data_IF_140165798442
#
_entry.id   IF_140165798442
#
_cell.length_a   1.000
_cell.length_b   1.000
_cell.length_c   1.000
_cell.angle_alpha   90.00
_cell.angle_beta   90.00
_cell.angle_gamma   90.00
#
_symmetry.space_group_name_H-M   'P 1'
#
loop_
_entity.id
_entity.type
_entity.pdbx_description
1 polymer ?
#
# COMPACT_ATOMS: atom_id res chain seq x y z
N UNK A 1 5.25 29.95 15.48
CA UNK A 1 5.19 29.39 14.15
C UNK A 1 4.16 28.33 13.67
N UNK A 2 3.10 28.69 13.45
CA UNK A 2 2.06 27.83 13.24
C UNK A 2 2.32 26.83 11.96
N UNK A 3 2.63 26.16 12.14
CA UNK A 3 2.79 24.60 10.97
C UNK A 3 1.55 24.40 10.80
N UNK A 4 1.27 24.75 9.93
CA UNK A 4 0.18 24.29 9.16
C UNK A 4 0.24 22.72 8.50
N UNK A 5 -0.77 21.64 9.19
CA UNK A 5 -0.41 20.46 9.18
C UNK A 5 -0.89 19.96 7.99
N UNK A 6 0.25 19.84 6.85
CA UNK A 6 0.30 19.24 5.69
C UNK A 6 0.16 17.98 5.14
N UNK A 7 -1.27 17.74 5.21
CA UNK A 7 -2.03 16.31 5.08
C UNK A 7 -1.95 15.49 4.21
N UNK A 8 -1.55 15.95 2.65
CA UNK A 8 -1.51 15.17 1.82
C UNK A 8 -0.58 15.73 0.88
N UNK A 9 0.15 15.10 -0.48
CA UNK A 9 1.34 15.78 -1.31
C UNK A 9 0.62 17.25 -1.94
N UNK A 10 -0.87 17.12 -2.22
CA UNK A 10 -1.81 18.38 -2.69
C UNK A 10 -1.61 19.39 -1.53
N UNK A 11 -1.31 19.12 -0.11
CA UNK A 11 -1.22 20.38 0.73
C UNK A 11 -2.70 19.75 1.79
N UNK A 12 -3.59 20.45 0.99
CA UNK A 12 -5.07 20.75 1.73
C UNK A 12 -5.70 19.31 1.52
N UNK A 13 -5.74 18.95 0.10
CA UNK A 13 -6.58 17.96 -0.85
C UNK A 13 -5.42 17.09 -1.34
N UNK A 14 -6.07 15.83 -1.63
CA UNK A 14 -5.75 15.16 -2.56
C UNK A 14 -5.15 15.71 -3.73
N UNK A 15 -4.11 15.46 -4.37
CA UNK A 15 -3.85 15.81 -5.43
C UNK A 15 -3.19 15.01 -6.52
N UNK A 16 -2.76 15.20 -7.32
CA UNK A 16 -2.16 14.28 -9.02
C UNK A 16 -1.43 13.37 -8.18
N UNK A 17 -0.23 13.78 -7.13
CA UNK A 17 1.05 13.28 -6.23
C UNK A 17 0.25 11.89 -5.59
N UNK A 18 -0.77 12.42 -5.10
CA UNK A 18 -1.58 11.46 -4.00
C UNK A 18 -2.41 10.45 -4.72
N UNK A 19 -2.84 10.77 -5.91
CA UNK A 19 -3.73 9.39 -6.96
C UNK A 19 -2.40 8.66 -7.13
N UNK A 20 -1.42 9.60 -7.55
CA UNK A 20 -0.36 8.38 -8.77
C UNK A 20 0.30 7.45 -7.25
N UNK A 21 0.73 8.25 -6.13
CA UNK A 21 0.81 7.67 -4.78
C UNK A 21 -0.03 6.23 -4.63
N UNK A 22 -1.33 6.40 -4.54
CA UNK A 22 -2.15 5.95 -4.04
C UNK A 22 -1.76 3.86 -4.17
N UNK A 23 -0.85 3.95 -4.96
CA UNK A 23 -0.45 2.07 -5.41
C UNK A 23 0.54 2.03 -4.07
N UNK A 24 1.53 2.87 -3.54
CA UNK A 24 2.13 2.80 -2.13
C UNK A 24 1.16 3.04 -1.30
N UNK A 25 0.32 3.95 -1.26
CA UNK A 25 -1.24 3.96 -0.09
C UNK A 25 -1.71 2.73 0.27
N UNK A 26 -2.00 2.01 -0.71
CA UNK A 26 -3.46 0.80 -0.83
C UNK A 26 -2.16 -0.64 -1.10
N UNK A 27 -1.90 -0.69 -2.31
CA UNK A 27 -1.29 -2.12 -2.70
C UNK A 27 0.06 -2.53 -1.61
N UNK A 28 0.88 -1.94 -1.48
CA UNK A 28 2.08 -1.85 -0.57
C UNK A 28 2.05 -2.52 0.44
N UNK A 29 0.79 -1.93 1.38
CA UNK A 29 0.26 -2.53 2.66
C UNK A 29 -0.72 -4.05 2.13
N UNK A 30 -0.86 -3.99 1.18
CA UNK A 30 -1.20 -5.41 1.15
C UNK A 30 -0.48 -6.44 0.67
N UNK A 31 0.24 -6.07 0.16
CA UNK A 31 1.39 -7.14 -0.18
C UNK A 31 2.35 -7.42 1.26
N UNK A 32 2.40 -6.21 2.01
CA UNK A 32 3.62 -6.71 3.08
C UNK A 32 2.66 -7.73 3.74
N UNK A 33 1.06 -7.29 4.17
CA UNK A 33 0.26 -8.48 4.78
C UNK A 33 0.48 -9.84 3.76
N UNK A 34 0.22 -9.89 2.83
CA UNK A 34 0.60 -10.93 1.78
C UNK A 34 1.96 -11.69 2.02
N UNK A 35 2.91 -11.05 2.13
CA UNK A 35 4.60 -11.34 1.98
C UNK A 35 5.04 -11.86 3.23
N UNK A 36 4.38 -11.26 4.64
CA UNK A 36 4.34 -11.34 5.88
C UNK A 36 6.25 -10.35 6.16
N UNK A 37 6.12 -9.14 5.08
CA UNK A 37 7.52 -8.52 5.00
C UNK A 37 7.16 -6.91 5.40
N UNK A 38 7.89 -6.24 6.20
CA UNK A 38 7.74 -4.87 6.34
C UNK A 38 8.31 -3.78 5.63
N UNK A 39 8.43 -2.97 5.10
CA UNK A 39 8.91 -1.91 3.97
C UNK A 39 8.53 -0.67 4.26
N UNK A 40 7.46 -0.29 4.78
CA UNK A 40 6.90 1.10 4.53
C UNK A 40 7.16 1.11 6.38
N UNK A 41 8.41 0.88 7.11
CA UNK A 41 8.47 1.37 8.65
C UNK A 41 8.35 2.98 8.75
N UNK A 42 8.17 3.26 9.95
CA UNK A 42 7.46 4.71 10.28
C UNK A 42 9.44 5.43 10.90
N UNK A 43 10.21 4.25 11.26
CA UNK A 43 11.35 4.74 11.85
C UNK A 43 12.33 5.41 10.41
N UNK A 44 12.24 4.82 9.25
CA UNK A 44 12.84 5.01 8.09
C UNK A 44 12.01 5.96 7.19
N UNK A 45 10.99 5.85 7.08
CA UNK A 45 9.83 6.93 6.27
C UNK A 45 8.48 7.30 6.93
N UNK A 46 8.59 8.10 8.30
CA UNK A 46 7.88 8.85 8.97
C UNK A 46 6.88 9.43 8.25
N UNK A 47 7.05 10.68 7.51
CA UNK A 47 6.04 11.06 6.31
C UNK A 47 4.83 10.49 5.70
N UNK A 48 6.00 9.15 5.04
CA UNK A 48 5.52 8.56 4.08
C UNK A 48 4.23 7.48 5.15
N UNK A 49 4.48 7.28 6.06
CA UNK A 49 3.43 6.49 6.90
C UNK A 49 2.53 7.44 7.31
N UNK A 50 2.61 8.53 7.68
CA UNK A 50 1.61 9.27 8.21
C UNK A 50 0.57 9.41 6.54
N UNK A 51 1.20 9.86 5.58
CA UNK A 51 0.63 10.06 4.20
C UNK A 51 -0.29 8.93 4.11
N UNK A 52 -0.12 7.45 4.17
CA UNK A 52 -0.79 6.47 3.85
C UNK A 52 -2.05 6.09 4.79
N UNK A 53 -1.21 6.61 6.02
CA UNK A 53 -2.09 6.08 7.08
C UNK A 53 -3.89 7.27 6.86
N UNK A 54 -3.32 8.57 6.61
CA UNK A 54 -4.40 9.70 6.15
C UNK A 54 -5.34 9.15 5.01
N UNK A 55 -4.41 8.90 3.89
CA UNK A 55 -4.70 8.59 2.42
C UNK A 55 -5.70 7.61 2.59
N UNK A 56 -5.32 6.37 3.17
CA UNK A 56 -6.44 5.21 3.07
C UNK A 56 -7.41 5.41 4.23
N UNK A 57 -7.72 6.70 5.22
CA UNK A 57 -8.45 7.10 5.68
C UNK A 57 -10.06 7.82 5.25
N UNK A 58 -9.20 8.30 4.03
CA UNK A 58 -10.31 9.19 3.64
C UNK A 58 -11.16 8.34 2.80
N UNK A 59 -12.79 9.30 2.73
CA UNK A 59 -14.07 8.66 2.06
C UNK A 59 -13.73 8.40 0.85
N UNK A 60 -13.53 9.23 -0.16
CA UNK A 60 -13.82 8.99 -1.59
C UNK A 60 -12.95 7.85 -1.91
N UNK A 61 -11.16 7.80 -1.41
CA UNK A 61 -10.15 6.67 -1.58
C UNK A 61 -11.17 5.35 -0.85
N UNK A 62 -11.72 5.33 0.19
CA UNK A 62 -12.13 4.09 0.76
C UNK A 62 -13.70 3.50 -0.20
N UNK A 63 -13.71 4.23 -0.91
CA UNK A 63 -15.19 4.03 -1.40
C UNK A 63 -14.76 3.73 -2.92
N UNK A 64 -13.72 4.04 -3.67
CA UNK A 64 -12.67 3.90 -4.53
C UNK A 64 -12.08 2.40 -5.18
N UNK A 65 -11.57 2.01 -3.62
CA UNK A 65 -10.66 0.99 -3.33
C UNK A 65 -11.26 -0.48 -3.37
N UNK A 66 -10.61 -1.27 -4.20
CA UNK A 66 -11.28 -2.92 -3.40
C UNK A 66 -11.14 -3.01 -1.95
N UNK A 67 -11.61 -4.05 -1.48
CA UNK A 67 -11.36 -4.52 0.04
C UNK A 67 -10.04 -5.17 -0.01
N UNK A 68 -9.36 -4.58 1.11
CA UNK A 68 -8.41 -4.89 1.16
C UNK A 68 -7.65 -6.09 1.29
N UNK A 69 -8.89 -6.97 1.82
CA UNK A 69 -8.28 -8.83 2.27
C UNK A 69 -9.00 -9.34 1.26
N UNK A 70 -9.50 -8.88 -0.26
CA UNK A 70 -9.38 -9.76 -1.43
C UNK A 70 -8.15 -9.26 -2.16
N UNK A 71 -7.03 -8.27 -1.95
CA UNK A 71 -6.25 -7.84 -2.53
C UNK A 71 -5.08 -8.78 -1.83
N UNK A 72 -5.25 -8.53 -0.60
CA UNK A 72 -4.37 -9.66 0.35
C UNK A 72 -4.21 -11.27 -0.38
N UNK A 73 -5.74 -11.80 -0.29
CA UNK A 73 -5.74 -12.90 -0.86
C UNK A 73 -5.03 -13.09 -2.13
N UNK A 74 -5.18 -11.88 -3.32
CA UNK A 74 -4.76 -12.39 -4.73
C UNK A 74 -3.12 -12.09 -4.80
N UNK A 75 -2.90 -11.52 -3.64
CA UNK A 75 -1.42 -11.21 -3.72
C UNK A 75 -0.84 -12.35 -2.90
N UNK A 76 -1.37 -13.51 -2.16
CA UNK A 76 -1.02 -14.23 -1.34
C UNK A 76 -0.91 -15.68 -2.42
N UNK A 77 -2.28 -15.80 -3.33
CA UNK A 77 -1.79 -16.58 -4.42
C UNK A 77 -0.73 -16.54 -5.36
N UNK A 78 -0.74 -14.95 -5.71
CA UNK A 78 0.48 -14.63 -6.81
C UNK A 78 1.54 -15.85 -5.93
N UNK A 79 1.59 -15.48 -4.59
CA UNK A 79 3.08 -15.76 -3.85
C UNK A 79 3.22 -17.21 -3.90
N UNK A 80 2.43 -17.55 -3.92
CA UNK A 80 2.19 -18.88 -3.44
C UNK A 80 2.23 -19.63 -4.87
N UNK A 81 1.41 -19.65 -5.77
CA UNK A 81 1.34 -19.98 -7.24
C UNK A 81 2.87 -20.08 -7.72
N UNK A 82 3.22 -19.00 -7.54
CA UNK A 82 5.05 -18.48 -7.76
C UNK A 82 5.94 -19.66 -7.48
N UNK A 83 5.52 -20.03 -6.45
CA UNK A 83 7.08 -21.11 -5.77
C UNK A 83 6.14 -22.76 -6.22
N UNK A 84 4.69 -22.99 -6.77
CA UNK A 84 4.36 -24.12 -7.15
C UNK A 84 5.31 -24.28 -8.85
N UNK A 85 5.07 -23.04 -9.02
CA UNK A 85 5.62 -23.55 -10.56
C UNK A 85 6.98 -23.30 -10.82
N UNK A 86 7.84 -22.64 -10.00
CA UNK A 86 9.24 -22.89 -9.74
C UNK A 86 9.71 -23.88 -9.03
N UNK A 87 8.75 -24.64 -8.25
CA UNK A 87 9.31 -25.92 -7.93
C UNK A 87 8.85 -27.19 -8.74
N UNK A 88 7.96 -26.93 -9.74
CA UNK A 88 8.44 -27.73 -10.63
C UNK A 88 9.02 -27.84 -12.05
N UNK A 89 9.56 -26.31 -12.03
CA UNK A 89 10.60 -26.46 -13.10
C UNK A 89 12.18 -26.82 -12.56
N UNK A 90 12.03 -26.97 -11.26
CA UNK A 90 13.28 -27.20 -10.94
C UNK A 90 13.39 -28.85 -10.94
N UNK A 91 12.16 -29.69 -10.91
CA UNK A 91 12.01 -31.25 -11.28
C UNK A 91 12.50 -31.61 -12.47
N UNK A 92 12.77 -31.06 -13.45
CA UNK A 92 13.07 -31.06 -14.66
C UNK A 92 14.77 -30.27 -15.32
#
# INVERSE_FOLDING_TARGET
MNRRTIGFFGRESIGMVDIVASFIGFWLGAFEKASGSEWLTRDYFPKLTNWTHRFVSNNIVKESLPPKDKLVANFRNRFEGGNYYFQMDKLH
#
